data_IF_784592470551
#
_entry.id   IF_784592470551
#
_cell.length_a   1.000
_cell.length_b   1.000
_cell.length_c   1.000
_cell.angle_alpha   90.00
_cell.angle_beta   90.00
_cell.angle_gamma   90.00
#
_symmetry.space_group_name_H-M   'P 1'
#
loop_
_entity.id
_entity.type
_entity.pdbx_description
1 polymer ?
#
# COMPACT_ATOMS: atom_id res chain seq x y z
N UNK A 1 3.20 -15.73 1.11
CA UNK A 1 1.86 -15.99 1.68
C UNK A 1 1.22 -17.67 0.96
N UNK A 2 1.02 -18.69 2.43
CA UNK A 2 0.73 -20.00 1.57
C UNK A 2 -0.32 -20.48 1.19
N UNK A 3 -1.48 -19.60 1.59
CA UNK A 3 -3.30 -19.74 1.71
C UNK A 3 -3.68 -19.49 -0.30
N UNK A 4 -3.00 -18.48 -0.61
CA UNK A 4 -2.99 -17.73 -1.97
C UNK A 4 -2.40 -18.75 -2.82
N UNK A 5 -1.54 -19.97 -2.50
CA UNK A 5 -0.96 -20.65 -3.43
C UNK A 5 -2.08 -21.96 -3.85
N UNK A 6 -2.76 -21.92 -3.03
CA UNK A 6 -4.19 -22.94 -3.72
C UNK A 6 -5.45 -22.39 -4.04
N UNK A 7 -5.40 -21.43 -4.11
CA UNK A 7 -6.36 -20.53 -5.06
C UNK A 7 -6.95 -20.87 -5.72
N UNK A 8 -8.70 -21.72 -5.79
CA UNK A 8 -9.22 -21.97 -7.21
C UNK A 8 -8.76 -20.52 -7.85
N UNK A 9 -8.74 -20.31 -8.81
CA UNK A 9 -8.72 -18.90 -9.99
C UNK A 9 -10.74 -19.03 -10.31
N UNK A 10 -10.91 -17.85 -9.68
CA UNK A 10 -12.65 -17.32 -10.32
C UNK A 10 -12.87 -16.43 -10.95
N UNK A 11 -13.57 -15.87 -11.56
CA UNK A 11 -14.14 -14.82 -11.29
C UNK A 11 -15.69 -14.19 -11.43
N UNK A 12 -15.86 -13.56 -10.84
CA UNK A 12 -17.38 -13.65 -10.30
C UNK A 12 -17.79 -12.17 -10.23
N UNK A 13 -16.96 -11.40 -10.20
CA UNK A 13 -17.12 -9.34 -10.48
C UNK A 13 -16.80 -9.18 -11.79
N UNK A 14 -17.02 -7.88 -12.05
CA UNK A 14 -16.92 -7.27 -13.42
C UNK A 14 -15.64 -6.92 -13.68
N UNK A 15 -14.73 -7.16 -15.38
CA UNK A 15 -13.64 -7.43 -15.68
C UNK A 15 -13.92 -6.15 -16.74
N UNK A 16 -13.41 -5.34 -16.67
CA UNK A 16 -13.61 -4.34 -17.93
C UNK A 16 -12.95 -4.61 -19.32
N UNK A 17 -13.15 -4.19 -20.38
CA UNK A 17 -12.07 -4.53 -21.54
C UNK A 17 -11.07 -3.91 -21.30
N UNK A 18 -9.88 -4.59 -21.80
CA UNK A 18 -8.60 -3.83 -21.46
C UNK A 18 -7.60 -4.10 -20.40
N UNK A 19 -8.39 -5.07 -19.19
CA UNK A 19 -7.68 -5.07 -17.97
C UNK A 19 -7.29 -6.92 -18.75
N UNK A 20 -6.50 -6.72 -18.24
CA UNK A 20 -5.39 -8.41 -18.16
C UNK A 20 -4.81 -9.20 -16.72
N UNK A 21 -5.50 -9.90 -16.69
CA UNK A 21 -5.78 -11.21 -15.43
C UNK A 21 -4.79 -12.47 -16.25
N UNK A 22 -3.78 -12.63 -15.24
CA UNK A 22 -2.51 -13.82 -15.08
C UNK A 22 -2.61 -14.27 -14.09
N UNK A 23 -2.70 -15.80 -14.19
CA UNK A 23 -2.31 -17.03 -13.45
C UNK A 23 -3.82 -17.10 -12.29
N UNK A 24 -3.48 -17.40 -11.17
CA UNK A 24 -4.20 -17.89 -10.15
C UNK A 24 -4.95 -16.62 -9.62
N UNK A 25 -6.39 -16.10 -10.10
CA UNK A 25 -6.47 -14.81 -9.29
C UNK A 25 -8.02 -15.36 -9.30
N UNK A 26 -8.37 -15.09 -7.59
CA UNK A 26 -10.15 -14.94 -7.88
C UNK A 26 -10.86 -13.36 -7.34
N UNK A 27 -11.97 -13.11 -8.05
CA UNK A 27 -12.38 -11.89 -8.13
C UNK A 27 -13.75 -12.45 -7.46
N UNK A 28 -13.96 -11.89 -6.74
CA UNK A 28 -15.33 -11.89 -5.81
C UNK A 28 -16.51 -10.93 -6.79
N UNK A 29 -17.74 -11.15 -6.09
CA UNK A 29 -19.41 -11.11 -7.05
C UNK A 29 -18.75 -9.18 -6.20
N UNK A 30 -19.90 -8.43 -7.65
CA UNK A 30 -20.02 -6.67 -7.18
C UNK A 30 -17.94 -6.13 -7.12
N UNK A 31 -16.71 -7.00 -7.06
CA UNK A 31 -16.08 -6.16 -7.35
C UNK A 31 -15.62 -6.06 -9.10
N UNK A 32 -14.84 -4.85 -8.81
CA UNK A 32 -15.01 -4.22 -10.80
C UNK A 32 -13.27 -3.83 -10.75
N UNK A 33 -12.77 -4.76 -11.80
CA UNK A 33 -11.34 -4.33 -12.46
C UNK A 33 -11.41 -3.40 -13.74
N UNK A 34 -11.30 -2.15 -13.69
CA UNK A 34 -10.97 -1.23 -14.72
C UNK A 34 -9.94 -1.06 -15.67
N UNK A 35 -10.23 -0.80 -16.84
CA UNK A 35 -9.78 -0.70 -18.46
C UNK A 35 -8.09 -0.77 -17.77
N UNK A 36 -7.32 -1.47 -18.40
CA UNK A 36 -5.89 -1.19 -18.36
C UNK A 36 -4.94 -1.88 -16.84
N UNK A 37 -6.15 -1.95 -16.04
CA UNK A 37 -5.81 -2.98 -15.12
C UNK A 37 -4.58 -4.04 -15.47
N UNK A 38 -3.11 -4.36 -14.90
CA UNK A 38 -3.10 -5.90 -14.59
C UNK A 38 -2.75 -6.48 -13.43
N UNK A 39 -3.44 -7.64 -13.57
CA UNK A 39 -3.41 -8.49 -12.46
C UNK A 39 -2.70 -9.96 -12.53
N UNK A 40 -1.77 -10.06 -11.67
CA UNK A 40 -0.63 -11.19 -11.53
C UNK A 40 -1.17 -12.05 -9.99
N UNK A 41 -1.19 -13.20 -10.36
CA UNK A 41 -1.95 -14.55 -9.68
C UNK A 41 -0.42 -14.65 -8.95
N UNK A 42 -0.74 -15.26 -7.75
CA UNK A 42 -1.87 -15.59 -7.02
C UNK A 42 -2.50 -13.92 -6.57
N UNK A 43 -3.76 -13.99 -6.77
CA UNK A 43 -4.42 -12.70 -5.60
C UNK A 43 -5.84 -12.61 -5.78
N UNK A 44 -6.32 -12.03 -4.88
CA UNK A 44 -7.75 -11.97 -4.28
C UNK A 44 -8.25 -10.99 -4.30
N UNK A 45 -8.91 -10.70 -4.44
CA UNK A 45 -9.79 -9.19 -4.87
C UNK A 45 -10.98 -9.58 -4.28
N UNK A 46 -11.61 -8.95 -3.24
CA UNK A 46 -12.61 -8.86 -2.24
C UNK A 46 -13.70 -8.30 -2.77
N UNK A 47 -14.84 -8.41 -2.36
CA UNK A 47 -16.24 -7.99 -2.50
C UNK A 47 -16.59 -6.69 -2.86
N UNK A 48 -17.44 -6.37 -3.66
CA UNK A 48 -17.18 -4.43 -4.09
C UNK A 48 -16.16 -3.58 -4.23
N UNK A 49 -14.98 -4.26 -4.41
CA UNK A 49 -13.94 -3.72 -4.56
C UNK A 49 -13.46 -3.26 -5.99
N UNK A 50 -13.29 -1.72 -5.67
CA UNK A 50 -12.85 -1.59 -7.32
C UNK A 50 -11.38 -0.93 -7.51
N UNK A 51 -10.60 -1.69 -8.62
CA UNK A 51 -9.61 -1.70 -8.88
C UNK A 51 -9.23 -1.00 -10.10
N UNK A 52 -8.03 -0.18 -10.11
CA UNK A 52 -7.65 0.78 -11.24
C UNK A 52 -8.52 1.87 -11.67
N UNK A 53 -8.31 2.51 -13.08
CA UNK A 53 -8.19 1.76 -13.98
C UNK A 53 -6.40 1.78 -13.91
N UNK A 54 -5.60 1.03 -15.00
CA UNK A 54 -4.26 1.27 -15.24
C UNK A 54 -3.54 1.27 -14.10
N UNK A 55 -3.71 0.62 -13.19
CA UNK A 55 -2.97 -0.57 -11.70
C UNK A 55 -2.27 -1.56 -12.41
N UNK A 56 -1.08 -1.82 -11.10
CA UNK A 56 -0.38 -3.28 -11.28
C UNK A 56 -0.95 -4.08 -9.89
N UNK A 57 -1.58 -4.80 -9.66
CA UNK A 57 -1.63 -6.01 -8.57
C UNK A 57 -1.21 -6.99 -8.63
N UNK A 58 0.51 -7.15 -8.52
CA UNK A 58 1.22 -8.14 -8.10
C UNK A 58 1.01 -9.62 -7.44
N UNK A 59 1.65 -10.52 -7.59
CA UNK A 59 1.59 -12.05 -7.02
C UNK A 59 1.59 -11.50 -5.16
N UNK A 60 0.64 -12.50 -5.03
CA UNK A 60 0.58 -12.42 -3.14
C UNK A 60 0.03 -11.83 -3.15
N UNK A 61 -0.80 -10.91 -3.41
CA UNK A 61 -1.94 -9.80 -2.58
C UNK A 61 -3.21 -9.98 -2.76
N UNK A 62 -3.35 -10.09 -1.34
CA UNK A 62 -4.99 -9.87 -1.06
C UNK A 62 -5.60 -8.87 -0.89
N UNK A 63 -6.60 -8.62 -1.24
CA UNK A 63 -7.20 -7.39 -1.62
C UNK A 63 -9.29 -7.67 -0.71
N UNK A 64 -9.02 -6.82 0.65
CA UNK A 64 -10.48 -7.11 1.38
C UNK A 64 -11.50 -6.62 0.67
N UNK A 65 -12.74 -6.40 1.29
CA UNK A 65 -13.96 -6.16 0.81
C UNK A 65 -13.96 -4.42 0.53
N UNK A 66 -14.65 -3.83 -0.40
CA UNK A 66 -14.74 -2.58 -0.40
C UNK A 66 -13.32 -1.22 -0.52
N UNK A 67 -12.26 -2.22 -1.21
CA UNK A 67 -11.03 -1.80 -1.19
C UNK A 67 -11.04 -0.66 -2.62
N UNK A 68 -10.47 0.37 -2.74
CA UNK A 68 -10.09 1.14 -3.78
C UNK A 68 -8.60 1.32 -4.06
N UNK A 69 -8.28 0.34 -5.24
CA UNK A 69 -6.64 0.79 -5.65
C UNK A 69 -7.28 1.82 -6.54
N UNK A 70 -6.54 3.42 -7.13
CA UNK A 70 -6.57 4.16 -7.95
C UNK A 70 -5.67 4.07 -8.65
N UNK A 71 -5.41 4.75 -9.95
CA UNK A 71 -4.89 5.02 -11.14
C UNK A 71 -3.28 4.50 -11.06
N UNK A 72 -2.40 3.74 -11.64
CA UNK A 72 -0.97 3.92 -11.83
C UNK A 72 -0.77 3.70 -10.59
N UNK A 73 -1.12 3.06 -9.73
CA UNK A 73 -0.69 2.11 -8.45
C UNK A 73 -0.61 1.03 -8.39
N UNK A 74 0.79 0.72 -7.66
CA UNK A 74 1.05 -0.54 -7.63
C UNK A 74 0.62 -1.57 -6.20
N UNK A 75 0.14 -2.39 -6.01
CA UNK A 75 0.44 -3.27 -4.95
C UNK A 75 0.92 -4.72 -5.13
N UNK A 76 1.56 -5.46 -4.50
CA UNK A 76 2.17 -6.84 -4.24
C UNK A 76 2.42 -7.41 -3.35
N UNK A 77 2.37 -8.22 -3.44
CA UNK A 77 2.97 -9.24 -1.94
C UNK A 77 2.02 -8.64 -0.82
N UNK A 78 1.09 -7.76 -0.23
CA UNK A 78 0.56 -7.40 0.30
C UNK A 78 -0.58 -7.50 1.00
N UNK A 79 -0.99 -7.57 2.07
CA UNK A 79 -2.83 -7.53 2.56
C UNK A 79 -3.53 -6.27 2.85
N UNK A 80 -4.03 -5.79 1.65
CA UNK A 80 -5.23 -4.45 2.50
C UNK A 80 -6.54 -5.27 2.78
N UNK A 81 -6.39 -4.79 4.41
CA UNK A 81 -8.02 -5.34 4.64
C UNK A 81 -9.17 -4.21 4.35
N UNK A 82 -10.16 -4.43 4.95
CA UNK A 82 -11.71 -3.83 4.03
C UNK A 82 -11.34 -2.64 4.45
N UNK A 83 -12.48 -1.71 3.23
CA UNK A 83 -12.52 -0.74 3.27
C UNK A 83 -11.30 0.40 2.95
N UNK A 84 -9.72 -0.03 2.91
CA UNK A 84 -8.82 0.89 2.25
C UNK A 84 -9.41 1.19 1.19
N UNK A 85 -8.39 2.43 0.86
CA UNK A 85 -8.49 3.58 -0.18
C UNK A 85 -6.99 4.09 -0.47
N UNK A 86 -6.22 3.02 -2.02
CA UNK A 86 -5.15 3.42 -2.24
C UNK A 86 -5.16 4.36 -3.05
N UNK A 87 -4.77 5.53 -3.14
CA UNK A 87 -4.42 6.57 -4.28
C UNK A 87 -4.02 6.40 -4.53
N UNK A 88 -3.87 7.19 -6.00
CA UNK A 88 -3.29 7.50 -7.50
C UNK A 88 -2.14 7.14 -7.40
N UNK A 89 -1.27 6.45 -8.07
CA UNK A 89 0.78 6.34 -8.05
C UNK A 89 1.23 6.10 -6.71
N UNK A 90 0.58 5.36 -6.10
CA UNK A 90 1.02 4.69 -5.18
C UNK A 90 1.53 3.48 -4.94
N UNK A 91 2.57 3.23 -4.32
CA UNK A 91 3.33 1.61 -4.42
C UNK A 91 3.27 1.53 -3.06
N UNK A 92 2.77 0.08 -3.01
CA UNK A 92 2.42 -0.54 -1.63
C UNK A 92 2.36 -2.34 -1.68
N UNK A 93 3.91 -2.23 -1.18
CA UNK A 93 4.55 -3.59 -0.98
C UNK A 93 5.30 -4.14 0.11
N UNK A 94 4.75 -5.69 0.12
CA UNK A 94 5.18 -6.68 1.10
C UNK A 94 4.93 -5.75 2.68
N UNK A 95 3.32 -5.18 2.49
CA UNK A 95 2.79 -4.40 3.77
C UNK A 95 1.45 -5.44 3.85
N UNK A 96 0.99 -4.86 5.49
CA UNK A 96 0.08 -5.16 5.94
C UNK A 96 -0.58 -3.98 6.38
N UNK A 97 -2.12 -3.76 5.65
CA UNK A 97 -2.87 -2.31 5.67
C UNK A 97 -3.88 -2.96 6.70
N UNK A 98 -3.88 -2.54 7.34
CA UNK A 98 -5.61 -2.21 8.48
C UNK A 98 -6.67 -1.72 7.62
N UNK A 99 -8.04 -2.09 8.90
CA UNK A 99 -9.49 -1.07 7.93
C UNK A 99 -9.06 0.06 7.69
N UNK A 100 -10.13 0.59 6.71
CA UNK A 100 -10.58 2.09 6.55
C UNK A 100 -9.19 3.13 6.92
N UNK A 101 -8.53 2.37 6.33
CA UNK A 101 -6.74 3.22 5.89
C UNK A 101 -7.26 4.32 4.55
N UNK A 102 -6.83 5.39 4.16
CA UNK A 102 -6.67 6.14 3.23
C UNK A 102 -5.11 6.74 2.74
N UNK A 103 -4.69 6.17 1.74
CA UNK A 103 -3.52 6.52 1.24
C UNK A 103 -3.52 7.99 0.58
N UNK A 104 -3.42 9.27 0.94
CA UNK A 104 -2.91 10.16 -0.20
C UNK A 104 -1.86 9.69 -1.36
N UNK A 105 -2.51 10.32 -2.60
CA UNK A 105 -1.56 10.30 -3.87
C UNK A 105 0.04 9.99 -3.74
N UNK A 106 0.58 9.40 -3.90
CA UNK A 106 2.23 9.13 -4.40
C UNK A 106 2.25 8.31 -2.87
N UNK A 107 1.84 7.91 -2.36
CA UNK A 107 2.01 7.38 -0.78
C UNK A 107 3.12 5.88 -0.88
N UNK A 108 4.27 6.09 -1.06
CA UNK A 108 5.21 4.95 -1.12
C UNK A 108 5.42 4.38 0.13
N UNK A 109 5.80 2.67 -0.03
CA UNK A 109 5.74 1.70 0.99
C UNK A 109 7.40 1.25 0.59
N UNK A 110 8.51 1.87 1.03
CA UNK A 110 9.74 1.07 0.70
C UNK A 110 9.75 -0.18 1.41
N UNK A 111 10.59 -1.28 0.70
CA UNK A 111 10.31 -2.62 1.45
C UNK A 111 11.35 -3.32 1.11
N UNK A 112 12.93 -2.07 1.04
CA UNK A 112 14.36 -2.97 0.70
C UNK A 112 15.41 -1.94 1.49
N UNK A 113 16.50 -2.52 2.21
CA UNK A 113 17.33 -1.40 2.73
C UNK A 113 18.51 -1.51 2.12
N UNK A 114 19.27 -0.94 1.55
CA UNK A 114 20.12 -0.57 0.56
C UNK A 114 21.35 -1.94 0.99
N UNK A 115 21.69 -1.67 2.30
CA UNK A 115 22.60 -2.81 2.49
C UNK A 115 22.26 -4.67 2.56
N UNK A 116 20.64 -4.75 1.72
CA UNK A 116 20.10 -5.81 1.81
C UNK A 116 20.18 -6.71 2.92
N UNK A 117 20.37 -6.48 4.04
CA UNK A 117 19.74 -7.47 5.55
C UNK A 117 18.99 -7.28 5.86
N UNK A 118 18.60 -8.17 6.63
CA UNK A 118 17.58 -8.74 7.14
C UNK A 118 16.16 -7.20 7.63
N UNK A 119 15.24 -6.92 7.43
CA UNK A 119 14.50 -5.78 8.28
C UNK A 119 14.14 -6.25 9.10
N UNK A 120 14.43 -5.08 10.28
CA UNK A 120 14.40 -5.50 11.61
C UNK A 120 13.21 -4.63 12.03
N UNK A 121 11.83 -4.97 12.76
CA UNK A 121 10.71 -3.80 13.41
C UNK A 121 10.87 -4.23 15.24
N UNK A 122 10.50 -3.13 15.32
CA UNK A 122 10.21 -3.22 17.01
C UNK A 122 8.79 -3.81 17.36
N UNK A 123 9.35 -5.23 18.50
CA UNK A 123 7.95 -5.90 18.84
C UNK A 123 8.28 -6.39 20.59
N UNK A 124 6.97 -5.77 21.25
CA UNK A 124 7.20 -5.69 22.33
C UNK A 124 8.58 -4.64 22.95
N UNK A 125 8.46 -3.80 22.27
CA UNK A 125 10.27 -2.71 22.87
C UNK A 125 10.94 -3.13 22.14
N UNK A 126 11.25 -4.55 22.03
CA UNK A 126 12.46 -5.25 21.53
C UNK A 126 12.41 -4.99 19.77
N UNK A 127 13.98 -4.65 19.43
CA UNK A 127 14.05 -4.71 17.80
C UNK A 127 14.42 -6.25 17.26
N UNK A 128 13.34 -6.53 16.30
CA UNK A 128 13.40 -8.15 16.16
C UNK A 128 13.92 -8.00 14.62
N UNK A 129 14.97 -9.20 14.30
CA UNK A 129 14.41 -9.66 12.92
C UNK A 129 13.61 -10.19 11.99
N UNK A 130 12.89 -9.49 11.10
CA UNK A 130 11.99 -10.18 10.32
C UNK A 130 12.20 -11.62 9.71
N UNK A 131 14.13 -11.88 9.63
CA UNK A 131 14.12 -12.51 8.42
C UNK A 131 14.01 -12.36 7.10
N UNK A 132 13.39 -11.34 6.48
CA UNK A 132 12.92 -11.29 5.47
C UNK A 132 13.72 -10.02 4.76
N UNK A 133 14.51 -9.89 3.65
CA UNK A 133 15.19 -8.52 3.02
C UNK A 133 14.21 -7.66 2.41
N UNK A 134 12.96 -8.10 2.41
CA UNK A 134 11.65 -7.54 1.86
C UNK A 134 10.61 -7.14 3.06
N UNK A 135 10.46 -6.25 3.47
CA UNK A 135 8.88 -5.80 4.19
C UNK A 135 8.79 -4.40 4.56
N UNK A 136 7.86 -4.16 3.97
CA UNK A 136 6.96 -2.53 4.14
C UNK A 136 6.25 -2.12 5.25
N UNK A 137 5.53 -1.66 5.19
CA UNK A 137 4.88 -1.20 6.30
C UNK A 137 3.64 -1.88 6.74
N UNK A 138 3.76 -1.72 8.28
CA UNK A 138 2.59 -2.39 9.13
C UNK A 138 1.62 -1.34 9.74
N UNK A 139 1.01 -1.35 9.23
CA UNK A 139 -0.46 -0.20 9.31
C UNK A 139 -1.67 -0.55 10.21
N UNK A 140 -2.07 -0.17 10.97
CA UNK A 140 -3.29 -0.21 12.12
C UNK A 140 -4.59 0.47 11.16
N UNK A 141 -5.85 0.29 11.84
CA UNK A 141 -6.79 0.47 11.04
C UNK A 141 -7.01 2.13 11.22
N UNK A 142 -7.35 2.95 10.42
CA UNK A 142 -8.06 4.14 10.74
C UNK A 142 -7.12 4.81 10.01
N UNK A 143 -5.90 4.64 9.51
CA UNK A 143 -4.96 5.32 9.33
C UNK A 143 -4.98 6.21 8.16
N UNK A 144 -4.62 7.81 8.11
CA UNK A 144 -4.81 8.51 6.69
C UNK A 144 -3.01 8.84 6.42
N UNK A 145 -3.25 8.98 5.53
CA UNK A 145 -1.82 9.62 4.95
C UNK A 145 -2.00 11.08 3.82
N UNK A 146 -1.44 11.83 3.67
CA UNK A 146 -1.40 13.11 2.76
C UNK A 146 -0.60 12.69 1.71
N UNK A 147 -0.37 13.70 0.75
CA UNK A 147 -0.17 13.21 -0.72
C UNK A 147 1.62 13.42 -0.42
N UNK A 148 2.30 11.65 -1.37
CA UNK A 148 3.86 12.26 -0.89
C UNK A 148 4.44 11.81 0.10
N UNK A 149 3.62 10.64 0.79
CA UNK A 149 3.97 10.36 2.16
C UNK A 149 5.22 9.23 1.65
N UNK A 150 6.26 8.97 2.97
CA UNK A 150 6.97 8.01 2.11
C UNK A 150 7.41 7.17 3.81
N UNK A 151 6.99 5.63 3.46
CA UNK A 151 7.51 5.09 4.28
C UNK A 151 8.80 3.93 4.38
N UNK A 152 9.60 3.82 5.54
CA UNK A 152 10.94 3.45 5.20
C UNK A 152 10.32 1.84 5.91
N UNK A 153 10.93 0.92 5.31
CA UNK A 153 10.82 -0.61 5.44
C UNK A 153 10.47 -1.28 6.83
N UNK A 154 9.94 -1.82 7.22
CA UNK A 154 9.59 -2.30 8.89
C UNK A 154 8.91 -1.57 9.69
N UNK A 155 9.10 -0.07 9.04
CA UNK A 155 8.03 0.77 10.18
C UNK A 155 6.91 0.46 10.58
N UNK A 156 6.21 0.95 11.10
CA UNK A 156 4.43 0.47 12.52
C UNK A 156 4.12 1.36 12.26
N UNK A 157 2.60 1.97 11.74
CA UNK A 157 1.99 3.03 12.33
C UNK A 157 1.13 2.36 13.01
N UNK A 158 0.26 3.11 14.08
CA UNK A 158 -0.59 2.46 14.72
C UNK A 158 -2.26 3.07 14.72
N UNK A 159 -2.78 2.40 14.84
CA UNK A 159 -4.33 3.13 14.46
C UNK A 159 -5.08 4.41 14.68
N UNK A 160 -5.74 4.93 13.86
CA UNK A 160 -5.93 6.38 14.30
C UNK A 160 -5.11 7.52 14.35
N UNK A 161 -4.26 7.06 13.45
CA UNK A 161 -3.10 8.50 13.17
C UNK A 161 -3.25 9.05 11.74
N UNK A 162 -2.96 10.01 11.81
CA UNK A 162 -2.80 10.61 10.81
C UNK A 162 -1.45 11.28 10.09
N UNK A 163 -0.76 11.17 8.88
CA UNK A 163 0.74 11.38 8.74
C UNK A 163 0.68 12.74 7.88
N UNK A 164 0.78 13.88 8.09
CA UNK A 164 0.85 15.03 6.79
C UNK A 164 1.54 15.00 5.26
N UNK A 165 1.10 15.53 4.88
CA UNK A 165 1.93 15.48 3.66
C UNK A 165 3.12 15.80 3.68
N UNK A 166 3.97 15.23 2.33
CA UNK A 166 5.10 15.15 1.65
C UNK A 166 6.37 14.59 3.41
N UNK A 167 5.81 13.75 4.13
CA UNK A 167 6.79 13.68 5.19
C UNK A 167 7.35 11.82 5.02
N UNK A 168 8.50 11.72 5.22
CA UNK A 168 9.33 10.74 5.18
C UNK A 168 9.23 10.01 7.05
N UNK A 169 8.65 8.97 6.72
CA UNK A 169 8.35 8.08 8.22
C UNK A 169 9.63 7.09 8.26
N UNK A 170 10.83 7.09 9.33
CA UNK A 170 11.61 6.81 9.64
C UNK A 170 11.34 5.79 11.04
N UNK A 171 10.74 6.06 11.67
CA UNK A 171 10.29 5.36 12.67
C UNK A 171 8.99 4.95 13.56
N UNK A 172 8.75 3.85 14.40
CA UNK A 172 7.13 4.07 14.45
C UNK A 172 6.30 4.53 14.83
N UNK A 173 5.32 5.08 14.09
CA UNK A 173 4.06 5.68 14.67
C UNK A 173 3.29 5.44 15.71
N UNK A 174 3.47 5.55 17.15
CA UNK A 174 2.15 5.15 18.02
C UNK A 174 0.39 5.45 17.13
N UNK A 175 -0.05 4.83 18.06
CA UNK A 175 -1.69 5.36 17.71
C UNK A 175 -2.25 6.36 18.45
N UNK A 176 -3.03 7.15 17.79
CA UNK A 176 -4.21 8.86 17.99
C UNK A 176 -3.12 9.62 17.76
N UNK A 177 -1.97 9.56 16.58
CA UNK A 177 -1.15 10.54 16.28
C UNK A 177 -1.50 11.50 15.37
N UNK A 178 -0.71 12.55 15.04
CA UNK A 178 -0.99 13.49 14.06
C UNK A 178 0.11 14.20 13.86
N UNK A 179 1.42 13.34 12.82
CA UNK A 179 2.46 13.73 12.23
C UNK A 179 2.60 15.17 11.05
N UNK A 180 2.80 15.95 11.58
CA UNK A 180 2.81 17.14 10.70
C UNK A 180 4.29 17.67 10.50
N UNK A 181 4.61 18.22 9.00
CA UNK A 181 5.60 18.69 8.31
C UNK A 181 5.78 20.25 8.53
N UNK A 182 6.58 21.15 9.65
CA UNK A 182 6.50 22.17 9.41
C UNK A 182 7.37 22.37 8.45
N UNK A 183 7.31 23.35 6.81
CA UNK A 183 8.11 23.26 6.04
C UNK A 183 8.55 24.96 6.14
N UNK A 184 10.19 25.81 5.92
CA UNK A 184 10.62 27.21 5.95
C UNK A 184 10.56 27.42 4.05
N UNK A 185 9.83 28.11 3.99
CA UNK A 185 10.19 28.69 2.38
C UNK A 185 10.92 29.71 2.26
N UNK A 186 12.22 29.22 1.18
CA UNK A 186 12.66 30.52 1.23
C UNK A 186 12.26 31.50 -0.48
N UNK A 187 12.68 32.32 -0.57
CA UNK A 187 11.97 33.14 -1.66
C UNK A 187 13.45 33.56 -2.09
N UNK A 188 14.02 33.89 -3.45
CA UNK A 188 14.98 34.35 -3.80
C UNK A 188 14.67 34.97 -4.99
N UNK A 189 15.55 36.22 -5.29
CA UNK A 189 15.24 36.75 -7.06
C UNK A 189 15.53 35.45 -7.97
N UNK A 190 15.31 35.86 -9.15
CA UNK A 190 16.13 34.99 -10.40
C UNK A 190 16.97 35.70 -11.06
N UNK A 191 17.46 36.84 -10.64
CA UNK A 191 18.37 37.59 -11.13
C UNK A 191 19.53 38.05 -10.03
N UNK A 192 19.34 36.86 -9.00
CA UNK A 192 20.54 37.06 -7.90
C UNK A 192 21.10 35.50 -7.51
N UNK A 193 21.03 35.09 -8.90
CA UNK A 193 21.55 33.41 -8.89
C UNK A 193 23.05 33.74 -8.92
N UNK A 194 23.59 33.30 -8.48
CA UNK A 194 24.90 32.94 -8.56
C UNK A 194 25.60 32.01 -9.28
#
# INVERSE_FOLDING_TARGET
>A
MRVLKHLEPRVLGRVEGGAHIEGAVFIEEEARIRSGTYIEGPAYIGKESDVGPNCYVGPYTSVGRKVRIGNGAEVKNSILMNDVHIGPLSYVVDSVIGEDCDFGAGTITANYRFDRKPIKMRVKGEMVSTGREEMGVVMGDDVKTGVGVLFMPGVKVGCNSWIGPNIVVYKDVPSNAIMSLKQQIRHGDFSERD
#
